data_IF_258212188342
#
_entry.id   IF_258212188342
#
_cell.length_a   1.000
_cell.length_b   1.000
_cell.length_c   1.000
_cell.angle_alpha   90.00
_cell.angle_beta   90.00
_cell.angle_gamma   90.00
#
_symmetry.space_group_name_H-M   'P 1'
#
loop_
_entity.id
_entity.type
_entity.pdbx_description
1 polymer ?
#
# COMPACT_ATOMS: atom_id res chain seq x y z
N UNK A 1 -13.32 13.38 18.39
CA UNK A 1 -12.33 12.78 19.12
C UNK A 1 -11.04 12.81 17.86
N UNK A 2 -9.73 13.18 17.82
CA UNK A 2 -9.57 12.33 16.72
C UNK A 2 -8.95 11.15 17.35
N UNK A 3 -9.17 10.01 16.74
CA UNK A 3 -8.11 8.81 17.12
C UNK A 3 -6.87 8.45 17.09
N UNK A 4 -6.40 8.07 18.21
CA UNK A 4 -4.95 7.64 18.27
C UNK A 4 -4.53 6.85 17.36
N UNK A 5 -3.23 7.42 16.68
CA UNK A 5 -2.28 6.62 15.43
C UNK A 5 -1.20 6.29 15.96
N UNK A 6 -0.82 5.15 15.57
CA UNK A 6 0.27 4.41 15.70
C UNK A 6 1.19 4.36 14.39
N UNK A 7 2.56 4.25 14.67
CA UNK A 7 3.78 4.44 13.31
C UNK A 7 3.98 2.43 13.24
N UNK A 8 3.79 2.20 12.01
CA UNK A 8 4.17 0.83 11.89
C UNK A 8 5.56 0.82 10.75
N UNK A 9 6.68 0.37 11.17
CA UNK A 9 8.03 0.29 10.35
C UNK A 9 7.96 -1.41 10.18
N UNK A 10 7.36 -1.40 8.71
CA UNK A 10 7.49 -2.85 8.15
C UNK A 10 8.71 -3.11 7.48
N UNK A 11 8.85 -4.20 8.20
CA UNK A 11 10.23 -4.59 7.75
C UNK A 11 11.56 -3.86 8.09
N UNK A 12 11.58 -3.49 9.26
CA UNK A 12 12.56 -2.40 9.76
C UNK A 12 12.81 -0.97 8.96
N UNK A 13 11.63 -0.40 8.36
CA UNK A 13 11.66 0.62 7.90
C UNK A 13 11.55 0.47 6.72
N UNK A 14 11.84 -0.31 6.07
CA UNK A 14 11.48 -0.47 4.11
C UNK A 14 10.33 0.65 4.02
N UNK A 15 9.27 0.07 5.00
CA UNK A 15 8.08 1.26 4.65
C UNK A 15 7.43 1.39 6.06
N UNK A 16 7.40 2.93 6.03
CA UNK A 16 7.12 3.74 7.96
C UNK A 16 5.46 4.35 7.26
N UNK A 17 4.27 3.55 8.25
CA UNK A 17 3.28 4.71 7.85
C UNK A 17 2.51 4.69 9.36
N UNK A 18 1.23 5.14 8.97
CA UNK A 18 0.23 5.06 10.38
C UNK A 18 -0.99 4.47 10.09
N UNK A 19 -1.38 3.88 11.22
CA UNK A 19 -2.65 3.46 11.37
C UNK A 19 -3.52 3.63 12.66
N UNK A 20 -4.99 3.44 12.59
CA UNK A 20 -5.42 3.79 14.31
C UNK A 20 -4.59 2.88 15.20
N UNK A 21 -4.65 3.54 16.81
CA UNK A 21 -3.85 2.68 17.20
C UNK A 21 -4.29 1.36 17.78
N UNK A 22 -5.30 1.26 18.20
CA UNK A 22 -6.56 0.30 18.25
C UNK A 22 -6.87 -1.03 17.23
N UNK A 23 -5.85 -0.74 16.30
CA UNK A 23 -5.55 -1.64 14.99
C UNK A 23 -4.86 -2.92 15.30
N UNK A 24 -5.29 -4.36 15.52
CA UNK A 24 -4.02 -5.34 15.29
C UNK A 24 -3.35 -5.55 14.37
N UNK A 25 -1.87 -6.00 14.16
CA UNK A 25 -1.08 -6.08 13.93
C UNK A 25 -0.33 -8.09 13.64
N UNK A 26 -0.73 -8.31 12.37
CA UNK A 26 -0.26 -9.82 12.23
C UNK A 26 0.92 -9.91 11.05
N UNK A 27 1.50 -10.48 11.67
CA UNK A 27 2.57 -10.76 10.49
C UNK A 27 3.13 -12.04 10.08
N UNK A 28 2.90 -12.37 8.69
CA UNK A 28 3.51 -13.65 8.33
C UNK A 28 4.89 -14.03 8.03
N UNK A 29 5.54 -15.04 7.81
CA UNK A 29 6.57 -15.50 7.97
C UNK A 29 7.28 -15.30 6.81
N UNK A 30 6.87 -15.71 5.52
CA UNK A 30 6.83 -14.93 4.18
C UNK A 30 7.10 -13.85 3.62
N UNK A 31 6.20 -12.77 4.49
CA UNK A 31 6.20 -11.52 4.64
C UNK A 31 4.96 -10.99 4.19
N UNK A 32 4.44 -10.08 4.56
CA UNK A 32 3.22 -9.59 4.80
C UNK A 32 2.34 -9.23 5.76
N UNK A 33 2.30 -7.77 6.02
CA UNK A 33 1.62 -7.23 6.84
C UNK A 33 0.01 -7.05 7.14
N UNK A 34 -0.79 -7.46 7.75
CA UNK A 34 -2.11 -7.62 8.17
C UNK A 34 -2.89 -7.05 9.36
N UNK A 35 -3.43 -5.84 9.28
CA UNK A 35 -4.07 -4.79 10.14
C UNK A 35 -5.57 -4.78 10.03
N UNK A 36 -6.42 -4.44 11.03
CA UNK A 36 -7.60 -4.38 11.20
C UNK A 36 -8.01 -4.16 12.42
N UNK A 37 -9.39 -3.51 12.78
CA UNK A 37 -9.72 -3.06 13.84
C UNK A 37 -10.43 -4.26 14.41
N UNK A 38 -10.49 -4.77 15.14
CA UNK A 38 -11.44 -6.33 15.43
C UNK A 38 -12.90 -5.65 15.79
N UNK A 39 -13.85 -6.54 15.09
CA UNK A 39 -15.28 -6.60 14.60
C UNK A 39 -15.40 -7.00 13.52
N UNK A 40 -16.77 -7.36 13.23
CA UNK A 40 -17.40 -8.14 11.80
C UNK A 40 -17.24 -7.16 10.91
N UNK A 41 -17.56 -5.96 11.36
CA UNK A 41 -17.86 -4.86 9.88
C UNK A 41 -16.76 -4.17 9.64
N UNK A 42 -15.72 -4.63 10.09
CA UNK A 42 -14.06 -3.88 10.02
C UNK A 42 -13.82 -4.12 8.58
N UNK A 43 -13.05 -3.49 7.89
CA UNK A 43 -12.41 -3.96 6.42
C UNK A 43 -11.09 -4.45 7.46
N UNK A 44 -10.26 -5.11 6.25
CA UNK A 44 -8.74 -5.97 6.32
C UNK A 44 -7.65 -4.81 5.49
N UNK A 45 -6.50 -4.33 5.91
CA UNK A 45 -5.60 -3.79 5.44
C UNK A 45 -4.14 -4.53 5.25
N UNK A 46 -3.77 -4.64 4.13
CA UNK A 46 -2.49 -5.79 4.04
C UNK A 46 -1.42 -4.67 3.10
N UNK A 47 -0.36 -5.32 3.44
CA UNK A 47 0.85 -4.47 3.05
C UNK A 47 1.68 -5.67 2.33
N UNK A 48 2.09 -5.62 0.95
CA UNK A 48 3.14 -6.42 0.38
C UNK A 48 4.22 -5.44 -0.18
N UNK A 49 5.45 -5.85 -0.40
CA UNK A 49 6.83 -5.38 -0.46
C UNK A 49 7.62 -6.41 -1.83
N UNK A 50 7.64 -6.35 -3.12
CA UNK A 50 8.53 -6.98 -3.34
C UNK A 50 9.61 -5.83 -4.39
N UNK A 51 10.80 -6.13 -4.42
CA UNK A 51 11.92 -6.15 -5.30
C UNK A 51 11.94 -6.65 -6.08
N UNK A 52 11.92 -5.86 -7.21
CA UNK A 52 12.50 -6.18 -8.82
C UNK A 52 14.06 -5.52 -9.48
N UNK A 53 14.10 -6.38 -10.70
CA UNK A 53 14.77 -5.66 -11.29
C UNK A 53 14.74 -5.09 -12.92
N UNK A 54 14.84 -3.48 -13.17
CA UNK A 54 14.48 -3.00 -14.54
C UNK A 54 15.16 -4.00 -15.62
N UNK A 55 14.82 -3.11 -16.78
CA UNK A 55 15.77 -4.23 -17.92
C UNK A 55 17.16 -3.50 -17.79
N UNK A 56 18.17 -4.63 -18.36
CA UNK A 56 19.69 -4.58 -18.02
C UNK A 56 20.11 -3.19 -18.84
N UNK A 57 19.29 -3.29 -20.16
CA UNK A 57 20.06 -1.75 -20.93
C UNK A 57 19.43 -0.94 -20.72
N UNK A 58 18.45 -0.76 -19.59
CA UNK A 58 18.47 0.90 -19.08
C UNK A 58 18.32 1.09 -17.86
N UNK A 59 18.95 2.45 -17.22
CA UNK A 59 19.10 2.99 -16.05
C UNK A 59 17.82 3.35 -15.85
N UNK A 60 16.77 2.94 -14.87
CA UNK A 60 15.53 2.52 -13.93
C UNK A 60 15.45 4.56 -13.31
N UNK A 61 14.62 4.92 -14.11
CA UNK A 61 13.90 6.12 -13.33
C UNK A 61 12.91 6.71 -12.97
N UNK A 62 12.72 7.96 -12.22
CA UNK A 62 11.27 7.82 -12.04
C UNK A 62 10.18 7.81 -13.27
N UNK A 63 11.05 8.76 -14.39
CA UNK A 63 10.30 8.69 -16.10
C UNK A 63 9.73 7.30 -16.60
N UNK A 64 10.71 6.47 -16.06
CA UNK A 64 11.02 4.68 -16.80
C UNK A 64 9.39 4.22 -16.17
N UNK A 65 9.14 4.74 -14.89
CA UNK A 65 8.33 3.75 -14.45
C UNK A 65 6.96 3.57 -14.50
N UNK A 66 6.55 4.64 -15.93
CA UNK A 66 5.05 4.33 -16.53
C UNK A 66 5.12 3.39 -17.48
N UNK A 67 5.99 2.38 -17.87
CA UNK A 67 6.04 1.33 -18.28
C UNK A 67 5.48 0.06 -17.26
N UNK A 68 6.13 0.38 -16.21
CA UNK A 68 5.56 -0.35 -15.10
C UNK A 68 4.73 -0.28 -14.21
N UNK A 69 4.12 0.34 -14.33
CA UNK A 69 3.07 1.20 -13.53
C UNK A 69 1.63 0.90 -14.76
N UNK A 70 1.80 0.85 -15.72
CA UNK A 70 0.85 0.35 -16.79
C UNK A 70 0.47 -1.03 -16.31
N UNK A 71 1.04 -1.62 -15.86
CA UNK A 71 1.12 -3.06 -15.61
C UNK A 71 0.55 -3.52 -14.37
N UNK A 72 0.90 -2.48 -13.42
CA UNK A 72 0.09 -2.79 -12.06
C UNK A 72 -1.01 -1.86 -11.77
N UNK A 73 -1.10 -0.42 -12.37
CA UNK A 73 -2.11 0.19 -11.64
C UNK A 73 -3.38 0.34 -12.17
N UNK A 74 -4.07 -1.23 -13.26
CA UNK A 74 -5.01 -1.04 -13.81
C UNK A 74 -5.91 0.07 -14.21
N UNK A 75 -5.53 0.89 -15.02
CA UNK A 75 -5.86 2.08 -15.44
C UNK A 75 -6.27 2.98 -14.63
N UNK A 76 -5.20 3.08 -13.16
CA UNK A 76 -4.98 4.85 -12.52
C UNK A 76 -3.98 5.35 -13.16
N UNK A 77 -4.42 6.51 -12.83
CA UNK A 77 -2.75 7.67 -13.00
C UNK A 77 -2.05 7.75 -12.21
N UNK A 78 -0.94 7.31 -12.10
CA UNK A 78 0.19 7.43 -11.29
C UNK A 78 0.34 9.32 -10.86
N UNK A 79 0.90 9.63 -9.41
CA UNK A 79 1.19 10.79 -9.13
C UNK A 79 2.25 10.51 -8.67
N UNK A 80 3.35 11.56 -8.70
CA UNK A 80 4.60 11.72 -8.40
C UNK A 80 4.43 11.38 -6.31
N UNK A 81 5.36 10.82 -5.66
CA UNK A 81 5.81 10.44 -4.37
C UNK A 81 7.05 10.45 -4.10
N UNK A 82 7.26 11.32 -3.32
CA UNK A 82 8.40 12.13 -3.36
C UNK A 82 9.37 12.18 -5.05
N UNK A 83 10.95 11.90 -4.65
CA UNK A 83 12.27 11.89 -5.64
C UNK A 83 12.09 11.25 -6.10
N UNK A 84 11.41 9.38 -6.26
CA UNK A 84 12.28 8.38 -6.62
C UNK A 84 11.09 7.31 -6.71
N UNK A 85 9.78 7.89 -6.03
CA UNK A 85 8.45 7.25 -6.34
C UNK A 85 7.26 8.04 -7.11
N UNK A 86 6.55 7.16 -7.71
CA UNK A 86 5.10 7.15 -8.10
C UNK A 86 4.01 6.06 -6.81
N UNK A 87 2.79 7.04 -6.85
CA UNK A 87 1.58 6.25 -5.79
C UNK A 87 0.34 6.67 -7.06
N UNK A 88 -0.50 5.61 -6.94
CA UNK A 88 -1.43 5.43 -7.49
C UNK A 88 -2.63 4.78 -6.68
N UNK A 89 -3.77 4.83 -7.06
CA UNK A 89 -4.57 3.93 -6.61
C UNK A 89 -6.02 3.75 -7.41
N UNK A 90 -6.37 2.43 -7.08
CA UNK A 90 -7.52 2.35 -7.99
C UNK A 90 -8.65 0.81 -6.84
N UNK A 91 -9.82 1.14 -7.03
CA UNK A 91 -10.38 0.15 -6.52
C UNK A 91 -10.76 -0.94 -7.34
N UNK A 92 -11.30 -2.46 -6.79
CA UNK A 92 -11.31 -3.46 -7.88
C UNK A 92 -12.22 -4.33 -7.15
N UNK A 93 -12.81 -5.23 -8.00
CA UNK A 93 -13.94 -6.53 -7.00
C UNK A 93 -13.47 -7.79 -6.20
N UNK A 94 -13.65 -8.56 -5.33
CA UNK A 94 -13.09 -9.54 -5.17
C UNK A 94 -14.20 -10.57 -4.67
N UNK A 95 -13.82 -11.64 -4.15
CA UNK A 95 -14.81 -12.60 -3.39
C UNK A 95 -13.95 -13.48 -2.18
N UNK A 96 -14.59 -14.06 -1.25
CA UNK A 96 -14.18 -14.35 -0.54
C UNK A 96 -14.63 -15.19 0.55
N UNK A 97 -14.76 -16.87 0.55
CA UNK A 97 -16.15 -17.63 1.31
C UNK A 97 -17.64 -16.83 0.41
N UNK A 98 -17.29 -16.71 -0.48
CA UNK A 98 -18.90 -16.78 -1.52
C UNK A 98 -19.38 -15.33 -1.34
N UNK A 99 -18.58 -14.49 -0.71
CA UNK A 99 -18.88 -13.18 -0.02
C UNK A 99 -18.74 -12.08 -1.07
N UNK A 100 -18.97 -10.77 -2.04
CA UNK A 100 -18.54 -10.11 -2.86
C UNK A 100 -17.51 -8.81 -2.31
N UNK A 101 -16.46 -8.94 -2.35
CA UNK A 101 -16.05 -7.86 -1.81
C UNK A 101 -15.55 -6.66 -3.09
N UNK A 102 -15.29 -5.29 -1.83
CA UNK A 102 -14.64 -4.13 -2.77
C UNK A 102 -13.28 -4.05 -2.07
N UNK A 103 -12.42 -3.79 -2.80
CA UNK A 103 -11.14 -3.72 -2.40
C UNK A 103 -10.10 -2.65 -2.72
N UNK A 104 -10.05 -1.95 -1.78
CA UNK A 104 -8.94 -0.38 -2.73
C UNK A 104 -7.54 -0.71 -2.42
N UNK A 105 -6.90 -0.53 -3.42
CA UNK A 105 -5.57 -0.69 -3.64
C UNK A 105 -4.79 0.55 -4.02
N UNK A 106 -3.56 0.79 -3.01
CA UNK A 106 -2.73 1.65 -2.87
C UNK A 106 -1.29 1.41 -3.85
N UNK A 107 -0.47 1.69 -4.99
CA UNK A 107 0.46 0.99 -5.14
C UNK A 107 1.75 2.50 -5.30
N UNK A 108 2.46 2.02 -4.91
CA UNK A 108 3.68 2.57 -4.45
C UNK A 108 5.13 2.04 -5.78
N UNK A 109 5.46 2.48 -6.14
CA UNK A 109 6.71 2.00 -7.26
C UNK A 109 7.85 3.09 -6.97
N UNK A 110 8.84 2.55 -6.37
CA UNK A 110 10.19 3.14 -6.22
C UNK A 110 11.93 2.86 -6.88
N UNK A 111 12.10 3.58 -7.06
CA UNK A 111 13.67 3.61 -7.88
C UNK A 111 14.76 3.47 -6.85
N UNK A 112 15.29 2.27 -7.28
CA UNK A 112 16.18 2.10 -6.55
C UNK A 112 17.32 1.36 -7.15
N UNK A 113 18.17 3.11 -7.44
CA UNK A 113 19.11 2.69 -8.63
C UNK A 113 20.33 2.12 -8.44
N UNK A 114 21.05 1.35 -8.91
CA UNK A 114 21.02 1.78 -10.82
C UNK A 114 19.90 0.77 -11.26
N UNK A 115 19.35 0.05 -11.21
CA UNK A 115 18.47 -1.28 -11.80
C UNK A 115 17.35 -1.51 -11.36
N UNK A 116 17.30 -1.36 -9.80
CA UNK A 116 16.11 -2.05 -8.88
C UNK A 116 14.88 -1.15 -8.84
N UNK A 117 14.15 -2.31 -8.51
CA UNK A 117 12.39 -1.01 -8.64
C UNK A 117 12.02 -1.58 -7.19
N UNK A 118 11.29 -1.45 -6.08
CA UNK A 118 10.59 -1.65 -5.03
C UNK A 118 9.13 -1.42 -5.43
N UNK A 119 7.92 -2.27 -5.30
CA UNK A 119 6.47 -2.28 -5.41
C UNK A 119 6.23 -2.18 -4.21
N UNK A 120 5.80 -1.59 -3.39
CA UNK A 120 4.80 -1.84 -2.34
C UNK A 120 2.92 -1.73 -2.51
N UNK A 121 2.42 -2.64 -1.96
CA UNK A 121 0.92 -2.52 -2.32
C UNK A 121 0.76 -2.49 -1.02
N UNK A 122 -0.12 -1.79 -1.07
CA UNK A 122 -1.31 -1.72 0.54
C UNK A 122 -2.93 -2.06 -0.36
N UNK A 123 -3.62 -3.04 0.39
CA UNK A 123 -5.20 -3.30 0.10
C UNK A 123 -5.95 -3.20 1.30
N UNK A 124 -7.00 -2.67 1.28
CA UNK A 124 -8.01 -2.57 2.31
C UNK A 124 -9.28 -3.37 1.78
N UNK A 125 -9.64 -4.35 1.72
CA UNK A 125 -11.23 -5.46 1.47
C UNK A 125 -11.85 -4.92 2.65
N UNK A 126 -12.88 -4.89 2.08
CA UNK A 126 -14.81 -4.76 2.91
C UNK A 126 -15.58 -5.27 2.42
N UNK A 127 -16.70 -6.01 2.47
CA UNK A 127 -17.82 -6.50 2.06
C UNK A 127 -18.32 -5.21 1.34
N UNK A 128 -18.84 -5.95 0.08
CA UNK A 128 -19.22 -5.11 -1.09
C UNK A 128 -20.22 -3.98 -0.65
N UNK A 129 -21.21 -4.51 0.24
CA UNK A 129 -22.41 -3.91 0.69
C UNK A 129 -22.21 -2.68 2.11
N UNK A 130 -20.75 -3.34 2.33
CA UNK A 130 -20.01 -2.01 3.49
C UNK A 130 -19.39 -0.60 2.75
N UNK A 131 -19.32 -0.74 1.86
CA UNK A 131 -18.55 -0.23 0.81
C UNK A 131 -18.67 1.33 0.80
N UNK A 132 -19.88 1.82 1.02
CA UNK A 132 -20.74 3.15 1.27
C UNK A 132 -20.77 3.73 2.66
N UNK A 133 -20.79 2.42 3.46
CA UNK A 133 -20.56 3.02 4.97
C UNK A 133 -20.00 4.20 5.51
N UNK A 134 -20.46 5.31 6.05
CA UNK A 134 -19.81 6.54 6.28
C UNK A 134 -18.90 6.32 7.46
N UNK A 135 -18.50 5.24 8.08
CA UNK A 135 -17.40 4.23 9.24
C UNK A 135 -15.98 3.98 8.13
N UNK A 136 -16.56 3.31 7.21
CA UNK A 136 -15.66 2.64 6.63
C UNK A 136 -14.93 3.46 5.16
N UNK A 137 -15.93 5.10 4.75
CA UNK A 137 -15.56 5.69 3.92
C UNK A 137 -14.20 6.42 5.05
N UNK A 138 -14.79 6.68 6.16
CA UNK A 138 -14.06 7.96 7.18
C UNK A 138 -12.40 6.96 7.10
N UNK A 139 -12.43 5.69 7.20
CA UNK A 139 -11.14 5.08 7.14
C UNK A 139 -10.48 4.53 6.06
N UNK A 140 -10.99 5.16 5.34
CA UNK A 140 -10.51 4.93 3.63
C UNK A 140 -10.17 6.28 3.32
N UNK A 141 -10.58 7.17 3.62
CA UNK A 141 -9.89 8.78 3.76
C UNK A 141 -8.56 8.76 5.08
N UNK A 142 -8.59 8.25 5.79
CA UNK A 142 -7.55 8.59 6.99
C UNK A 142 -6.80 7.47 6.33
N UNK A 143 -6.56 6.43 5.82
CA UNK A 143 -5.83 4.93 4.91
C UNK A 143 -5.28 6.24 3.74
N UNK A 144 -6.01 6.89 2.99
CA UNK A 144 -5.65 7.99 1.85
C UNK A 144 -4.49 8.80 2.20
N UNK A 145 -4.76 9.32 3.34
CA UNK A 145 -3.92 10.54 3.86
C UNK A 145 -2.59 9.63 4.74
N UNK A 146 -2.80 8.73 5.09
CA UNK A 146 -1.76 8.35 5.61
C UNK A 146 -0.64 7.40 4.70
N UNK A 147 -1.33 6.63 3.78
CA UNK A 147 -0.19 6.29 2.78
C UNK A 147 0.11 7.32 2.06
N UNK A 148 -0.60 8.51 1.40
CA UNK A 148 0.35 9.46 0.69
C UNK A 148 1.33 9.97 1.34
N UNK A 149 1.06 10.30 2.68
CA UNK A 149 2.42 10.15 3.78
C UNK A 149 3.26 9.26 4.26
N UNK A 150 3.39 8.47 3.73
CA UNK A 150 4.47 7.11 4.24
C UNK A 150 5.52 7.41 3.63
N UNK A 151 6.27 7.17 4.39
CA UNK A 151 7.87 6.99 4.33
C UNK A 151 8.59 5.83 3.44
N UNK A 152 9.49 5.54 2.79
CA UNK A 152 9.99 4.44 1.97
C UNK A 152 11.57 4.82 2.20
N UNK A 153 12.14 3.78 2.85
CA UNK A 153 13.49 3.55 2.84
C UNK A 153 14.45 3.60 1.02
N UNK A 154 15.04 4.92 1.30
CA UNK A 154 15.93 5.69 -0.46
C UNK A 154 16.93 4.12 -0.59
N UNK A 155 17.33 2.98 0.29
CA UNK A 155 18.04 1.51 -0.08
C UNK A 155 17.48 0.46 -0.48
N UNK A 156 18.05 -0.54 -0.99
CA UNK A 156 17.43 -1.45 -0.89
C UNK A 156 17.81 -2.22 -0.01
N UNK A 157 16.17 -2.68 0.39
CA UNK A 157 16.71 -3.25 1.54
C UNK A 157 16.12 -2.57 2.84
N UNK A 158 16.69 -2.59 3.94
CA UNK A 158 16.14 -1.65 5.60
C UNK A 158 16.69 -0.63 5.80
N UNK A 159 16.28 0.63 6.47
CA UNK A 159 16.92 1.70 6.77
C UNK A 159 17.81 0.75 8.00
N UNK A 160 18.88 1.04 8.00
CA UNK A 160 19.60 1.05 9.22
C UNK A 160 19.84 1.95 10.07
#
# INVERSE_FOLDING_TARGET
MLPKIKTINYRGGVIRFRIPSDWVEEYEDAGGGTFYKPGEEAGTLRVNVITGEGPPEKLLTVDNLAELTASVSYGATPVRFGQNAVLFRYDMPGEERGHSLTIRCWGILQVLPPKNFRHVLFTYSLLADHFSDPARIAEMELLDREIEAAQLSPRLGRLM
#
